data_IF_714333687219
#
_entry.id   IF_714333687219
#
_cell.length_a   1.000
_cell.length_b   1.000
_cell.length_c   1.000
_cell.angle_alpha   90.00
_cell.angle_beta   90.00
_cell.angle_gamma   90.00
#
_symmetry.space_group_name_H-M   'P 1'
#
loop_
_entity.id
_entity.type
_entity.pdbx_description
1 polymer ?
#
# COMPACT_ATOMS: atom_id res chain seq x y z
N UNK A 1 -24.85 -3.30 -7.56
CA UNK A 1 -25.05 -3.73 -6.27
C UNK A 1 -23.60 -2.98 -5.86
N UNK A 2 -23.64 -2.96 -4.40
CA UNK A 2 -22.21 -2.30 -4.03
C UNK A 2 -21.36 -3.62 -4.01
N UNK A 3 -20.48 -4.02 -4.59
CA UNK A 3 -19.33 -5.29 -4.26
C UNK A 3 -19.35 -4.95 -3.06
N UNK A 4 -18.80 -5.46 -2.02
CA UNK A 4 -18.52 -5.89 -0.88
C UNK A 4 -16.32 -5.42 -1.10
N UNK A 5 -16.17 -4.18 -0.70
CA UNK A 5 -14.91 -4.03 -0.62
C UNK A 5 -13.66 -4.26 0.18
N UNK A 6 -14.37 -4.94 1.32
CA UNK A 6 -13.36 -6.03 2.34
C UNK A 6 -12.09 -6.92 2.46
N UNK A 7 -11.37 -6.93 3.46
CA UNK A 7 -10.56 -7.90 3.16
C UNK A 7 -11.18 -9.02 3.65
N UNK A 8 -10.68 -10.19 3.35
CA UNK A 8 -11.38 -11.45 3.56
C UNK A 8 -10.79 -11.82 5.09
N UNK A 9 -9.09 -11.57 5.42
CA UNK A 9 -8.61 -11.76 6.50
C UNK A 9 -9.10 -10.79 7.85
N UNK A 10 -9.72 -11.03 9.22
CA UNK A 10 -10.42 -10.44 10.08
C UNK A 10 -9.37 -9.24 10.38
N UNK A 11 -9.96 -8.05 10.73
CA UNK A 11 -9.25 -6.77 10.88
C UNK A 11 -9.83 -7.06 12.61
N UNK A 12 -8.46 -7.39 13.33
CA UNK A 12 -8.83 -6.82 14.69
C UNK A 12 -9.37 -5.97 15.47
N UNK A 13 -8.36 -4.47 15.01
CA UNK A 13 -9.50 -3.62 15.80
C UNK A 13 -11.01 -3.28 15.13
N UNK A 14 -10.99 -3.78 13.98
CA UNK A 14 -12.72 -3.94 13.43
C UNK A 14 -13.24 -4.39 14.03
N UNK A 15 -12.63 -5.91 14.30
CA UNK A 15 -14.15 -6.90 15.39
C UNK A 15 -14.36 -6.43 16.49
N UNK A 16 -13.55 -5.97 17.51
CA UNK A 16 -13.25 -5.30 18.67
C UNK A 16 -13.48 -3.90 18.87
N UNK A 17 -13.73 -3.09 17.34
CA UNK A 17 -14.15 -1.53 17.43
C UNK A 17 -15.68 -1.38 18.06
N UNK A 18 -16.40 -2.26 18.18
CA UNK A 18 -18.15 -2.65 19.21
C UNK A 18 -17.94 -3.22 19.88
N UNK A 19 -16.93 -4.02 20.40
CA UNK A 19 -17.32 -5.11 21.22
C UNK A 19 -16.17 -4.80 22.83
N UNK A 20 -15.38 -4.46 21.90
CA UNK A 20 -13.96 -3.82 23.20
C UNK A 20 -13.13 -2.70 23.02
N UNK A 21 -13.11 -1.74 23.47
CA UNK A 21 -12.68 -0.61 22.99
C UNK A 21 -11.45 -0.56 23.62
N UNK A 22 -10.71 -1.16 24.71
CA UNK A 22 -9.49 -0.75 24.84
C UNK A 22 -8.63 -2.14 23.93
N UNK A 23 -9.01 -3.20 23.70
CA UNK A 23 -8.74 -4.08 22.27
C UNK A 23 -8.17 -3.70 21.17
N UNK A 24 -9.52 -2.56 21.30
CA UNK A 24 -9.16 -2.10 20.11
C UNK A 24 -8.40 -0.77 19.35
N UNK A 25 -8.36 0.23 20.62
CA UNK A 25 -7.05 1.35 21.11
C UNK A 25 -6.10 0.88 21.00
N UNK A 26 -5.77 -0.44 21.56
CA UNK A 26 -4.35 -0.52 21.91
C UNK A 26 -2.98 -0.32 21.17
N UNK A 27 -2.02 -0.12 21.55
CA UNK A 27 -1.10 1.10 21.05
C UNK A 27 -0.42 0.46 20.01
N UNK A 28 -0.08 -0.80 19.94
CA UNK A 28 0.49 -1.45 18.97
C UNK A 28 0.03 -3.14 18.66
N UNK A 29 0.06 -3.99 17.90
CA UNK A 29 -0.43 -5.20 17.33
C UNK A 29 0.19 -5.96 18.45
N UNK A 30 1.18 -6.28 18.81
CA UNK A 30 1.67 -6.94 20.07
C UNK A 30 0.81 -6.62 21.77
N UNK A 31 0.96 -5.46 22.15
CA UNK A 31 -0.41 -5.32 23.00
C UNK A 31 -1.57 -5.86 22.73
N UNK A 32 -1.92 -5.60 21.45
CA UNK A 32 -3.33 -6.05 21.27
C UNK A 32 -3.61 -7.45 21.74
N UNK A 33 -2.53 -8.40 20.96
CA UNK A 33 -2.15 -9.99 20.93
C UNK A 33 -2.06 -10.18 22.63
N UNK A 34 -2.19 -9.28 23.29
CA UNK A 34 -1.79 -9.80 24.80
C UNK A 34 -3.12 -9.52 25.50
N UNK A 35 -3.52 -7.99 25.41
CA UNK A 35 -4.80 -8.33 25.56
C UNK A 35 -6.18 -9.06 25.11
N UNK A 36 -6.03 -9.78 23.63
CA UNK A 36 -7.02 -10.66 23.06
C UNK A 36 -6.83 -11.95 23.88
N UNK A 37 -5.18 -12.34 24.11
CA UNK A 37 -4.83 -13.84 24.85
C UNK A 37 -5.63 -13.87 26.54
N UNK A 38 -5.56 -12.49 27.27
CA UNK A 38 -6.47 -12.66 28.16
C UNK A 38 -7.96 -12.89 28.64
N UNK A 39 -8.57 -12.43 26.67
CA UNK A 39 -9.76 -12.97 27.00
C UNK A 39 -10.50 -14.07 27.40
N UNK A 40 -9.21 -15.13 27.07
CA UNK A 40 -9.47 -16.40 27.38
C UNK A 40 -10.19 -16.40 29.65
N UNK A 41 -9.73 -15.95 30.09
CA UNK A 41 -9.90 -15.96 31.59
C UNK A 41 -10.80 -14.64 31.45
N UNK A 42 -10.47 -13.43 31.31
CA UNK A 42 -11.54 -11.94 31.63
C UNK A 42 -12.43 -11.77 31.00
N UNK A 43 -13.26 -12.46 29.83
CA UNK A 43 -14.18 -12.58 29.33
C UNK A 43 -14.38 -13.84 27.93
N UNK A 44 -14.39 -14.76 28.66
CA UNK A 44 -14.31 -16.71 27.58
C UNK A 44 -15.30 -15.84 26.22
N UNK A 45 -16.96 -15.61 26.80
CA UNK A 45 -17.28 -15.59 25.24
C UNK A 45 -17.15 -14.67 24.59
N UNK A 46 -16.35 -13.22 24.87
CA UNK A 46 -15.90 -12.78 23.40
C UNK A 46 -14.48 -13.49 22.77
N UNK A 47 -14.08 -14.09 23.54
CA UNK A 47 -13.01 -14.87 23.26
C UNK A 47 -13.22 -15.91 22.19
N UNK A 48 -14.38 -16.64 22.70
CA UNK A 48 -14.95 -17.53 21.54
C UNK A 48 -15.88 -16.92 20.11
N UNK A 49 -16.23 -15.54 20.59
CA UNK A 49 -16.77 -14.99 19.24
C UNK A 49 -15.70 -14.82 18.61
N UNK A 50 -14.42 -13.98 19.17
CA UNK A 50 -13.65 -13.93 18.13
C UNK A 50 -12.75 -15.17 17.62
N UNK A 51 -12.67 -16.42 18.18
CA UNK A 51 -12.15 -17.46 17.63
C UNK A 51 -13.31 -17.72 16.19
N UNK A 52 -14.49 -18.13 16.62
CA UNK A 52 -15.36 -18.14 15.83
C UNK A 52 -15.11 -17.47 14.32
N UNK A 53 -14.98 -15.87 14.71
CA UNK A 53 -14.49 -15.30 13.45
C UNK A 53 -13.53 -15.73 12.73
N UNK A 54 -12.67 -15.58 13.73
CA UNK A 54 -10.93 -16.12 13.02
C UNK A 54 -11.39 -17.34 11.75
N UNK A 55 -11.49 -18.32 13.12
CA UNK A 55 -12.04 -19.55 11.75
C UNK A 55 -12.36 -19.36 10.57
N UNK A 56 -13.90 -18.43 10.98
CA UNK A 56 -14.61 -18.26 9.52
C UNK A 56 -13.72 -17.61 8.14
N UNK A 57 -12.78 -16.79 8.87
CA UNK A 57 -12.41 -15.85 7.87
C UNK A 57 -11.12 -16.87 7.02
N UNK A 58 -10.44 -17.94 8.61
CA UNK A 58 -9.29 -18.21 7.41
C UNK A 58 -9.77 -19.46 6.85
N UNK A 59 -11.62 -20.38 6.99
CA UNK A 59 -12.19 -21.17 6.29
C UNK A 59 -12.04 -20.47 4.69
N UNK A 60 -12.80 -19.07 5.02
CA UNK A 60 -12.50 -18.28 3.62
C UNK A 60 -11.66 -18.45 2.61
N UNK A 61 -10.34 -17.59 3.24
CA UNK A 61 -8.85 -17.48 2.72
C UNK A 61 -8.70 -19.13 1.93
N UNK A 62 -8.80 -19.76 2.83
CA UNK A 62 -8.43 -20.96 2.00
C UNK A 62 -8.95 -21.86 0.98
N UNK A 63 -10.64 -21.34 1.29
CA UNK A 63 -11.19 -21.84 0.31
C UNK A 63 -10.90 -21.33 -1.14
N UNK A 64 -10.88 -20.08 -1.16
CA UNK A 64 -10.58 -18.50 -1.98
C UNK A 64 -9.15 -19.28 -2.52
N UNK A 65 -8.39 -19.77 -1.87
CA UNK A 65 -6.80 -20.26 -1.98
C UNK A 65 -7.08 -21.80 -2.95
N UNK A 66 -7.42 -22.57 -2.66
CA UNK A 66 -7.16 -24.14 -2.76
C UNK A 66 -8.33 -24.50 -3.23
N UNK A 67 -9.77 -23.65 -3.62
CA UNK A 67 -10.59 -24.38 -4.34
C UNK A 67 -10.44 -24.92 -5.66
N UNK A 68 -9.41 -23.71 -6.29
CA UNK A 68 -9.35 -24.19 -7.92
C UNK A 68 -10.36 -22.54 -8.35
N UNK A 69 -11.13 -21.90 -7.81
CA UNK A 69 -12.17 -21.26 -8.45
C UNK A 69 -11.22 -19.70 -8.64
N UNK A 70 -10.19 -19.49 -7.91
CA UNK A 70 -10.00 -18.28 -8.32
C UNK A 70 -8.43 -18.08 -8.10
N UNK A 71 -8.02 -18.66 -9.11
CA UNK A 71 -6.37 -18.99 -9.87
C UNK A 71 -5.48 -17.48 -10.11
N UNK A 72 -6.53 -16.59 -9.88
CA UNK A 72 -5.84 -15.06 -10.23
C UNK A 72 -5.82 -14.17 -9.01
N UNK A 73 -7.01 -14.56 -8.39
CA UNK A 73 -6.89 -13.49 -7.10
C UNK A 73 -6.81 -14.14 -5.95
N UNK A 74 -7.35 -15.25 -5.87
CA UNK A 74 -6.91 -15.68 -4.43
C UNK A 74 -5.76 -16.09 -3.91
N UNK A 75 -4.92 -14.78 -4.39
CA UNK A 75 -2.74 -14.81 -3.70
C UNK A 75 -3.11 -13.99 -2.76
N UNK A 76 -1.83 -14.13 -1.89
CA UNK A 76 -1.74 -12.81 -1.25
C UNK A 76 -2.81 -12.50 -0.29
N UNK A 77 -2.82 -11.33 0.33
CA UNK A 77 -3.96 -10.33 1.00
C UNK A 77 -5.34 -10.00 -0.31
N UNK A 78 -5.96 -11.36 0.09
CA UNK A 78 -7.03 -11.35 -0.85
C UNK A 78 -8.54 -10.22 -0.28
N UNK A 79 -8.67 -9.29 -1.22
CA UNK A 79 -9.89 -8.34 -1.11
C UNK A 79 -10.63 -9.56 -2.03
N UNK A 80 -11.93 -8.65 -1.34
CA UNK A 80 -12.99 -9.62 -2.01
C UNK A 80 -13.71 -8.96 -3.25
N UNK A 81 -13.42 -7.85 -3.10
CA UNK A 81 -13.93 -7.09 -4.50
C UNK A 81 -13.28 -7.89 -5.68
N UNK A 82 -11.62 -8.48 -5.76
CA UNK A 82 -11.05 -9.21 -6.66
C UNK A 82 -11.77 -10.14 -7.17
N UNK A 83 -11.69 -10.97 -6.27
CA UNK A 83 -12.60 -12.13 -6.03
C UNK A 83 -13.87 -11.83 -6.86
N UNK A 84 -14.61 -11.03 -6.51
CA UNK A 84 -16.04 -10.73 -7.39
C UNK A 84 -15.64 -10.31 -8.80
N UNK A 85 -14.94 -9.63 -9.44
CA UNK A 85 -14.20 -9.64 -10.81
C UNK A 85 -13.83 -10.61 -11.36
N UNK A 86 -12.84 -11.33 -10.54
CA UNK A 86 -12.42 -13.08 -11.41
C UNK A 86 -13.93 -13.79 -11.59
N UNK A 87 -14.72 -13.75 -10.39
CA UNK A 87 -15.99 -14.43 -11.08
C UNK A 87 -17.01 -13.82 -12.04
N UNK A 88 -16.98 -12.81 -11.99
CA UNK A 88 -17.64 -11.72 -13.43
C UNK A 88 -17.26 -12.53 -14.64
N UNK A 89 -15.89 -12.58 -14.98
CA UNK A 89 -15.20 -12.79 -15.85
C UNK A 89 -15.63 -14.12 -16.26
N UNK A 90 -15.39 -15.14 -15.47
CA UNK A 90 -15.97 -16.58 -15.69
C UNK A 90 -17.57 -16.47 -15.84
N UNK A 91 -18.40 -15.81 -15.41
CA UNK A 91 -19.98 -15.52 -15.98
C UNK A 91 -20.33 -14.86 -16.43
N UNK A 92 -19.42 -14.43 -17.51
CA UNK A 92 -19.54 -13.39 -18.58
C UNK A 92 -19.76 -14.48 -19.93
N UNK A 93 -20.96 -14.40 -20.58
CA UNK A 93 -21.43 -15.20 -22.29
C UNK A 93 -19.95 -14.80 -23.02
N UNK A 94 -19.66 -15.61 -23.77
CA UNK A 94 -18.86 -14.98 -25.11
C UNK A 94 -18.93 -14.25 -25.85
N UNK A 95 -20.53 -13.68 -25.62
CA UNK A 95 -20.83 -12.10 -26.97
C UNK A 95 -21.91 -11.21 -25.58
N UNK A 96 -21.16 -11.63 -24.37
CA UNK A 96 -22.07 -10.86 -23.88
C UNK A 96 -20.57 -9.70 -22.65
N UNK A 97 -21.32 -8.57 -21.91
CA UNK A 97 -20.55 -7.86 -21.66
C UNK A 97 -21.49 -7.66 -20.10
N UNK A 98 -20.06 -7.70 -18.77
CA UNK A 98 -20.39 -7.01 -17.90
C UNK A 98 -19.88 -5.34 -16.83
N UNK A 99 -20.65 -5.18 -16.75
CA UNK A 99 -20.08 -3.87 -15.75
C UNK A 99 -20.22 -3.55 -14.28
N UNK A 100 -18.98 -3.30 -13.67
CA UNK A 100 -18.75 -3.89 -12.35
C UNK A 100 -18.48 -2.02 -11.95
N UNK A 101 -18.95 -1.77 -10.85
CA UNK A 101 -17.94 -0.38 -10.29
C UNK A 101 -17.17 -0.83 -9.11
N UNK A 102 -16.22 -0.96 -9.20
CA UNK A 102 -14.89 -1.35 -8.32
C UNK A 102 -13.65 -0.89 -7.88
N UNK A 103 -13.30 -1.08 -6.74
CA UNK A 103 -11.44 -0.09 -6.41
C UNK A 103 -10.96 -0.07 -7.44
N UNK A 104 -10.02 1.11 -7.92
CA UNK A 104 -9.50 1.36 -9.14
C UNK A 104 -8.35 0.34 -9.08
N UNK A 105 -7.83 -0.22 -7.59
CA UNK A 105 -6.79 -1.34 -7.32
C UNK A 105 -6.88 -2.36 -7.84
N UNK A 106 -7.70 -2.77 -8.82
CA UNK A 106 -7.86 -3.70 -9.42
C UNK A 106 -7.07 -3.99 -10.82
N UNK A 107 -6.69 -2.34 -10.92
CA UNK A 107 -5.93 -2.81 -12.56
C UNK A 107 -5.15 -1.98 -12.41
N UNK A 108 -4.65 -1.53 -10.72
CA UNK A 108 -3.52 -0.76 -11.00
C UNK A 108 -2.33 -1.27 -9.53
N UNK A 109 -3.04 -1.98 -8.93
CA UNK A 109 -2.24 -2.42 -7.06
C UNK A 109 -1.84 -3.91 -7.70
N UNK A 110 -0.18 -4.22 -7.45
CA UNK A 110 0.55 -5.11 -7.51
C UNK A 110 -0.17 -6.48 -7.61
N UNK A 111 -1.23 -6.18 -6.34
CA UNK A 111 -1.75 -7.46 -6.06
C UNK A 111 -3.01 -8.05 -6.78
N UNK A 112 -3.39 -7.41 -7.48
CA UNK A 112 -3.93 -7.42 -8.81
C UNK A 112 -3.43 -7.99 -9.98
N UNK A 113 -2.34 -7.67 -10.12
CA UNK A 113 -1.21 -7.73 -11.20
C UNK A 113 -1.40 -9.23 -12.06
N UNK A 114 -1.76 -10.19 -11.43
CA UNK A 114 -1.99 -11.39 -12.34
C UNK A 114 -3.29 -11.32 -12.79
N UNK A 115 -4.57 -10.69 -12.12
CA UNK A 115 -5.47 -11.08 -12.80
C UNK A 115 -6.08 -9.84 -13.82
N UNK A 116 -5.40 -8.88 -13.54
CA UNK A 116 -5.51 -7.67 -14.58
C UNK A 116 -4.69 -8.01 -16.02
N UNK A 117 -3.66 -8.71 -15.36
CA UNK A 117 -2.60 -9.01 -16.66
C UNK A 117 -2.82 -10.14 -17.67
N UNK A 118 -3.79 -10.99 -17.24
CA UNK A 118 -4.68 -12.17 -17.65
C UNK A 118 -6.24 -11.25 -18.41
N UNK A 119 -6.79 -10.46 -17.95
CA UNK A 119 -7.64 -9.88 -18.74
C UNK A 119 -6.77 -8.79 -20.33
N UNK A 120 -5.68 -8.26 -19.48
CA UNK A 120 -4.94 -7.54 -20.76
C UNK A 120 -4.82 -8.49 -22.10
N UNK A 121 -4.50 -9.52 -21.43
CA UNK A 121 -3.48 -10.96 -22.61
C UNK A 121 -4.66 -11.11 -23.32
N UNK A 122 -5.94 -11.55 -22.47
CA UNK A 122 -7.23 -12.08 -23.50
C UNK A 122 -8.11 -10.81 -24.14
N UNK A 123 -7.64 -9.69 -24.15
CA UNK A 123 -7.92 -8.91 -24.64
C UNK A 123 -9.44 -8.90 -24.18
N UNK A 124 -10.02 -8.80 -23.14
CA UNK A 124 -11.30 -9.24 -23.06
C UNK A 124 -11.82 -7.24 -22.15
N UNK A 125 -11.40 -6.41 -22.00
CA UNK A 125 -10.98 -5.20 -21.42
C UNK A 125 -11.79 -4.01 -22.68
N UNK A 126 -13.15 -3.68 -22.36
CA UNK A 126 -13.96 -2.90 -23.00
C UNK A 126 -13.64 -1.36 -22.61
N UNK A 127 -13.60 -1.12 -21.43
CA UNK A 127 -13.38 0.24 -20.53
C UNK A 127 -13.11 0.25 -19.07
N UNK A 128 -12.04 1.05 -18.91
CA UNK A 128 -11.96 1.70 -17.66
C UNK A 128 -12.26 2.92 -17.37
N UNK A 129 -12.97 3.60 -16.47
CA UNK A 129 -13.24 4.69 -16.01
C UNK A 129 -13.26 4.82 -14.70
N UNK A 130 -11.83 5.74 -14.00
CA UNK A 130 -11.23 5.83 -12.76
C UNK A 130 -11.90 7.31 -12.00
N UNK A 131 -12.32 7.14 -10.89
CA UNK A 131 -13.06 8.16 -10.15
C UNK A 131 -12.92 8.34 -9.13
N UNK A 132 -12.45 9.79 -8.54
CA UNK A 132 -12.27 9.90 -7.29
C UNK A 132 -13.54 10.48 -6.23
N UNK A 133 -14.13 9.66 -5.19
CA UNK A 133 -15.31 10.39 -4.72
C UNK A 133 -15.23 11.90 -3.94
N UNK A 134 -14.14 12.67 -4.63
CA UNK A 134 -14.18 14.43 -4.33
C UNK A 134 -15.56 15.08 -4.31
N UNK A 135 -16.02 15.24 -5.25
CA UNK A 135 -17.45 15.47 -4.94
C UNK A 135 -18.68 14.62 -4.77
N UNK A 136 -18.39 13.53 -4.28
CA UNK A 136 -18.93 12.97 -2.83
C UNK A 136 -20.63 11.87 -4.09
N UNK A 137 -19.98 11.82 -5.21
CA UNK A 137 -20.84 10.93 -6.08
C UNK A 137 -21.63 9.62 -5.29
N UNK A 138 -20.39 9.22 -3.84
CA UNK A 138 -21.28 8.29 -3.13
C UNK A 138 -21.09 8.93 -1.47
N UNK A 139 -21.92 9.50 -1.18
CA UNK A 139 -21.98 10.41 -0.39
C UNK A 139 -21.50 9.52 1.32
N UNK A 140 -21.83 8.32 1.44
CA UNK A 140 -21.49 7.63 2.20
C UNK A 140 -20.07 7.29 2.39
N UNK A 141 -19.59 7.27 1.81
CA UNK A 141 -17.95 6.95 1.15
C UNK A 141 -17.19 8.21 1.66
N UNK A 142 -15.55 7.85 1.75
CA UNK A 142 -14.63 8.72 2.04
C UNK A 142 -14.11 9.52 0.55
N UNK A 143 -14.11 10.74 0.78
CA UNK A 143 -13.93 11.87 -0.37
C UNK A 143 -12.85 11.32 -0.74
N UNK A 144 -11.95 10.74 -0.11
CA UNK A 144 -10.56 9.94 -1.07
C UNK A 144 -10.52 8.82 -1.79
N UNK A 145 -11.79 8.10 -1.73
CA UNK A 145 -11.73 6.88 -2.13
C UNK A 145 -11.80 6.60 -4.03
N UNK A 146 -11.00 6.07 -4.13
CA UNK A 146 -10.67 5.59 -5.41
C UNK A 146 -11.61 4.39 -6.22
N UNK A 147 -12.59 4.74 -7.31
CA UNK A 147 -13.22 3.57 -7.50
C UNK A 147 -13.27 3.78 -9.22
N UNK A 148 -13.39 2.53 -10.02
CA UNK A 148 -13.10 2.85 -11.73
C UNK A 148 -14.67 1.46 -12.03
N UNK A 149 -15.22 2.46 -12.97
CA UNK A 149 -16.54 1.56 -13.92
C UNK A 149 -15.15 1.02 -15.00
N UNK A 150 -15.21 -0.63 -14.53
CA UNK A 150 -14.91 -1.77 -15.16
C UNK A 150 -15.62 -2.09 -15.93
N UNK A 151 -15.49 -2.42 -17.36
CA UNK A 151 -16.35 -3.36 -18.50
C UNK A 151 -15.71 -4.05 -19.17
N UNK A 152 -16.38 -5.46 -18.85
CA UNK A 152 -15.73 -6.42 -19.48
C UNK A 152 -15.93 -7.24 -20.54
N UNK A 153 -15.44 -7.83 -21.79
CA UNK A 153 -16.17 -8.46 -22.82
C UNK A 153 -16.15 -9.81 -22.39
N UNK A 154 -16.90 -10.78 -22.91
CA UNK A 154 -16.93 -12.24 -23.20
C UNK A 154 -15.32 -12.56 -24.64
N UNK A 155 -15.50 -11.45 -25.52
CA UNK A 155 -15.12 -11.39 -26.93
C UNK A 155 -13.94 -10.55 -26.76
N UNK A 156 -12.69 -11.17 -27.72
CA UNK A 156 -11.73 -9.99 -27.36
C UNK A 156 -12.39 -8.79 -28.36
N UNK A 157 -11.84 -7.37 -27.36
CA UNK A 157 -11.20 -6.24 -27.89
C UNK A 157 -9.99 -5.28 -28.82
N UNK A 158 -9.79 -4.38 -29.67
CA UNK A 158 -8.38 -4.45 -30.66
C UNK A 158 -8.35 -3.44 -29.30
N UNK A 159 -9.00 -2.71 -28.89
CA UNK A 159 -8.41 -1.57 -27.92
C UNK A 159 -9.15 -1.05 -26.44
N UNK A 160 -9.09 -1.18 -25.17
CA UNK A 160 -10.00 -0.46 -24.58
C UNK A 160 -9.80 0.99 -24.17
N UNK A 161 -11.22 1.14 -23.83
CA UNK A 161 -11.01 2.78 -23.66
C UNK A 161 -10.77 2.96 -22.07
N UNK A 162 -10.05 4.21 -21.51
CA UNK A 162 -9.90 4.65 -20.38
C UNK A 162 -9.85 6.14 -20.11
N UNK A 163 -9.99 6.42 -19.14
CA UNK A 163 -10.00 7.95 -17.88
C UNK A 163 -9.96 8.09 -17.08
N UNK A 164 -9.33 8.30 -16.35
CA UNK A 164 -8.52 9.04 -15.02
C UNK A 164 -8.68 9.97 -13.98
N UNK A 165 -9.09 9.77 -12.90
CA UNK A 165 -9.03 11.15 -11.85
C UNK A 165 -10.40 12.35 -12.61
N UNK A 166 -11.75 11.32 -12.81
CA UNK A 166 -12.59 11.60 -12.83
C UNK A 166 -13.37 11.99 -11.54
N UNK A 167 -13.83 13.16 -11.32
CA UNK A 167 -14.84 13.21 -9.82
C UNK A 167 -16.04 13.55 -10.27
N UNK A 168 -16.65 13.81 -11.45
CA UNK A 168 -17.67 13.66 -11.84
C UNK A 168 -17.82 13.32 -13.01
N UNK A 169 -19.28 12.12 -13.69
CA UNK A 169 -19.73 11.60 -14.66
C UNK A 169 -19.32 12.51 -15.98
N UNK A 170 -19.49 13.64 -16.10
CA UNK A 170 -19.48 14.84 -17.32
C UNK A 170 -18.08 14.61 -17.58
N UNK A 171 -16.99 14.62 -16.97
CA UNK A 171 -15.74 14.40 -17.37
C UNK A 171 -15.21 13.51 -18.20
N UNK A 172 -16.17 12.15 -18.32
CA UNK A 172 -16.06 11.25 -19.67
C UNK A 172 -16.49 11.60 -20.95
N UNK A 173 -17.03 12.67 -21.11
CA UNK A 173 -17.52 13.47 -22.05
C UNK A 173 -16.27 14.26 -22.80
N UNK A 174 -15.73 14.60 -21.87
CA UNK A 174 -14.24 15.53 -22.66
C UNK A 174 -13.38 14.24 -22.97
N UNK A 175 -13.25 14.40 -24.43
CA UNK A 175 -12.35 13.68 -25.48
C UNK A 175 -11.19 13.74 -25.09
N UNK A 176 -10.28 14.85 -24.70
CA UNK A 176 -9.12 15.01 -23.83
C UNK A 176 -8.75 14.64 -22.98
N UNK A 177 -9.53 13.58 -21.54
CA UNK A 177 -9.25 13.20 -20.85
C UNK A 177 -9.70 11.47 -20.92
N UNK A 178 -10.24 11.43 -22.58
CA UNK A 178 -10.73 9.81 -22.73
C UNK A 178 -9.39 9.37 -24.04
N UNK A 179 -8.94 8.51 -23.26
CA UNK A 179 -7.59 7.47 -24.41
C UNK A 179 -7.63 6.14 -24.69
N UNK A 180 -7.73 5.79 -25.52
CA UNK A 180 -7.38 4.20 -25.85
C UNK A 180 -5.64 3.65 -25.88
N UNK A 181 -5.87 2.36 -25.25
CA UNK A 181 -5.00 1.50 -25.40
C UNK A 181 -5.05 0.29 -26.18
N UNK A 182 -4.42 -0.37 -26.67
CA UNK A 182 -4.26 -2.30 -26.89
C UNK A 182 -3.33 -2.71 -25.93
N UNK A 183 -3.50 -3.82 -25.72
CA UNK A 183 -2.71 -5.20 -24.95
C UNK A 183 -0.86 -4.65 -25.10
N UNK A 184 -0.68 -3.89 -26.55
CA UNK A 184 0.59 -4.25 -26.87
C UNK A 184 1.27 -2.83 -26.10
N UNK A 185 0.74 -1.40 -26.24
CA UNK A 185 0.83 -0.60 -25.54
C UNK A 185 0.71 -0.63 -24.03
N UNK A 186 -0.25 -1.35 -23.30
CA UNK A 186 -0.01 -1.47 -21.98
C UNK A 186 1.18 -2.26 -21.78
N UNK A 187 1.55 -3.66 -22.44
CA UNK A 187 2.61 -4.10 -22.28
C UNK A 187 3.85 -3.38 -22.42
N UNK A 188 3.97 -2.36 -23.36
CA UNK A 188 5.11 -1.43 -23.80
C UNK A 188 5.36 -0.74 -22.47
N UNK A 189 4.14 -0.16 -21.57
CA UNK A 189 4.58 0.75 -19.98
C UNK A 189 4.67 0.27 -19.13
N UNK A 190 3.94 -0.95 -18.86
CA UNK A 190 3.98 -1.57 -17.76
C UNK A 190 4.92 -3.19 -18.12
N UNK A 191 5.86 -3.60 -18.45
CA UNK A 191 6.61 -4.80 -18.96
C UNK A 191 5.96 -5.98 -18.06
N UNK A 192 6.56 -5.45 -16.57
CA UNK A 192 6.60 -6.29 -15.92
C UNK A 192 5.16 -6.72 -15.07
N UNK A 193 4.35 -5.88 -15.17
CA UNK A 193 3.11 -6.16 -13.91
C UNK A 193 1.69 -6.05 -14.89
N UNK A 194 2.12 -5.26 -16.31
CA UNK A 194 0.70 -5.49 -16.92
C UNK A 194 -0.61 -4.51 -16.60
N UNK A 195 -0.39 -3.66 -15.15
CA UNK A 195 -1.03 -2.93 -14.62
C UNK A 195 -1.16 -1.45 -15.58
N UNK A 196 -2.43 -1.11 -15.59
CA UNK A 196 -2.53 0.45 -16.50
C UNK A 196 -2.11 1.22 -15.84
N UNK A 197 -1.13 1.63 -16.77
CA UNK A 197 -0.60 2.86 -16.99
C UNK A 197 -1.64 4.15 -16.12
N UNK A 198 -1.55 5.18 -15.59
CA UNK A 198 -2.50 6.36 -15.21
C UNK A 198 -2.26 7.67 -15.88
N UNK A 199 -3.30 7.67 -16.68
CA UNK A 199 -2.77 9.37 -17.48
C UNK A 199 -4.31 10.41 -17.15
N UNK A 200 -3.85 11.68 -16.97
CA UNK A 200 -4.64 12.44 -16.83
C UNK A 200 -5.60 12.97 -18.46
N UNK A 201 -4.56 13.08 -19.50
CA UNK A 201 -4.87 13.24 -20.69
C UNK A 201 -4.76 12.11 -21.74
N UNK A 202 -5.41 12.37 -23.03
CA UNK A 202 -4.88 11.52 -23.73
C UNK A 202 -3.14 11.87 -24.75
N UNK A 203 -3.06 13.02 -24.48
CA UNK A 203 -1.40 13.70 -24.73
C UNK A 203 -0.89 13.09 -23.95
N UNK A 204 -0.98 13.21 -22.93
CA UNK A 204 0.02 12.64 -22.05
C UNK A 204 0.45 10.87 -22.16
N UNK A 205 -0.93 10.21 -22.85
CA UNK A 205 -0.61 9.05 -23.29
C UNK A 205 0.16 8.37 -24.45
N UNK A 206 -0.33 9.38 -25.38
CA UNK A 206 0.68 9.85 -26.56
C UNK A 206 1.97 10.21 -26.56
N UNK A 207 2.53 11.11 -25.29
CA UNK A 207 3.69 11.35 -25.37
C UNK A 207 4.75 10.56 -24.63
N UNK A 208 3.73 9.73 -23.46
CA UNK A 208 4.35 8.92 -22.64
C UNK A 208 4.91 7.59 -23.45
N UNK A 209 3.70 6.93 -24.77
CA UNK A 209 3.84 6.19 -25.94
C UNK A 209 5.02 6.35 -27.19
N UNK A 210 5.56 7.71 -26.97
CA UNK A 210 6.62 8.28 -27.57
C UNK A 210 8.54 8.27 -27.11
N UNK A 211 8.03 8.23 -26.17
CA UNK A 211 8.87 8.00 -24.94
C UNK A 211 9.47 6.44 -25.01
N UNK A 212 8.86 5.85 -24.71
CA UNK A 212 8.63 4.06 -24.51
C UNK A 212 8.94 3.57 -25.54
N UNK A 213 8.89 4.16 -26.59
CA UNK A 213 9.08 3.45 -28.13
C UNK A 213 10.88 4.21 -28.25
N UNK A 214 10.87 4.55 -28.24
CA UNK A 214 12.89 5.23 -27.91
C UNK A 214 13.61 5.09 -27.03
N UNK A 215 13.19 4.60 -25.97
CA UNK A 215 14.34 4.92 -24.27
C UNK A 215 13.87 3.89 -23.72
N UNK A 216 14.08 2.71 -23.49
CA UNK A 216 14.03 1.12 -22.84
C UNK A 216 13.60 1.49 -21.38
N UNK A 217 12.60 0.61 -21.09
CA UNK A 217 12.56 0.30 -19.27
C UNK A 217 13.70 0.49 -18.42
N UNK A 218 13.06 0.28 -17.07
CA UNK A 218 14.50 1.17 -16.51
C UNK A 218 15.12 -0.47 -16.03
N UNK A 219 14.13 -1.73 -15.62
CA UNK A 219 14.37 -2.83 -15.61
C UNK A 219 13.60 -3.79 -16.39
N UNK A 220 13.28 -4.61 -17.18
CA UNK A 220 12.56 -5.72 -17.48
C UNK A 220 12.48 -6.96 -17.14
N UNK A 221 11.77 -7.52 -16.00
CA UNK A 221 12.23 -8.32 -15.26
C UNK A 221 11.27 -9.85 -16.13
N UNK A 222 10.84 -9.74 -17.17
CA UNK A 222 10.39 -10.80 -17.94
C UNK A 222 11.63 -10.95 -18.96
N UNK A 223 12.80 -10.21 -19.37
CA UNK A 223 13.46 -10.57 -20.54
C UNK A 223 14.66 -10.62 -19.80
N UNK A 224 14.72 -10.55 -18.45
CA UNK A 224 16.27 -9.77 -17.77
C UNK A 224 17.15 -8.35 -18.41
N UNK A 225 16.15 -7.94 -19.14
CA UNK A 225 17.07 -6.26 -19.25
C UNK A 225 17.46 -5.61 -18.45
N UNK A 226 18.49 -5.07 -18.29
CA UNK A 226 18.60 -3.78 -17.44
C UNK A 226 19.57 -3.16 -17.81
N UNK A 227 19.14 -1.75 -19.06
CA UNK A 227 20.20 -1.49 -19.85
C UNK A 227 20.76 -0.21 -18.72
N UNK A 228 19.85 0.14 -17.67
CA UNK A 228 20.36 1.10 -16.66
C UNK A 228 21.52 0.65 -15.70
N UNK A 229 21.60 -0.25 -15.83
CA UNK A 229 22.31 -1.15 -14.71
C UNK A 229 21.83 -0.25 -13.00
N UNK A 230 20.78 -0.79 -13.19
CA UNK A 230 19.72 -0.39 -11.98
C UNK A 230 19.86 -1.13 -11.04
N UNK A 231 20.07 -1.63 -9.67
CA UNK A 231 19.71 -2.49 -8.68
C UNK A 231 19.42 -1.46 -7.00
N UNK A 232 17.89 -2.64 -6.72
CA UNK A 232 17.84 -2.17 -5.42
C UNK A 232 18.62 -2.86 -4.00
N UNK A 233 18.57 -2.11 -3.10
CA UNK A 233 19.11 -2.48 -1.77
C UNK A 233 17.75 -2.47 -0.53
N UNK A 234 17.49 -3.86 -0.59
CA UNK A 234 16.69 -3.89 0.67
C UNK A 234 17.06 -3.21 2.13
N UNK A 235 16.51 -2.26 2.63
CA UNK A 235 16.40 -1.08 3.83
C UNK A 235 15.98 -2.43 5.20
N UNK A 236 15.86 -1.84 6.13
CA UNK A 236 15.54 -2.64 7.28
C UNK A 236 14.13 -2.20 7.20
N UNK A 237 12.75 -3.35 7.58
CA UNK A 237 11.58 -3.34 7.52
C UNK A 237 11.03 -3.40 8.88
N UNK A 238 10.34 -1.66 8.95
CA UNK A 238 9.92 -1.59 10.37
C UNK A 238 8.85 -2.24 11.33
N UNK A 239 8.37 -3.06 10.59
CA UNK A 239 7.59 -4.43 11.57
C UNK A 239 8.26 -5.55 11.56
N UNK A 240 8.85 -5.97 10.45
CA UNK A 240 9.23 -7.32 10.08
C UNK A 240 11.01 -7.29 11.13
N UNK A 241 11.25 -6.15 10.79
CA UNK A 241 12.33 -6.22 11.56
C UNK A 241 12.42 -4.92 13.48
N UNK A 242 11.28 -5.12 13.58
CA UNK A 242 11.15 -4.57 15.02
C UNK A 242 11.53 -4.74 15.88
N UNK A 243 12.33 -6.32 15.86
CA UNK A 243 12.95 -6.33 17.08
C UNK A 243 14.37 -6.02 16.78
N UNK A 244 14.80 -5.22 15.81
CA UNK A 244 15.75 -4.54 15.52
C UNK A 244 15.85 -3.13 15.88
N UNK A 245 15.15 -2.73 16.30
CA UNK A 245 14.96 -1.00 16.88
C UNK A 245 14.28 -1.14 17.95
N UNK A 246 15.49 -0.19 18.45
CA UNK A 246 14.99 0.34 20.11
C UNK A 246 14.30 1.87 20.48
N UNK A 247 13.59 1.46 20.93
CA UNK A 247 13.35 2.77 21.56
C UNK A 247 13.79 3.86 22.04
N UNK A 248 13.98 5.19 21.99
CA UNK A 248 14.87 5.98 23.27
C UNK A 248 14.51 5.80 24.74
N UNK A 249 13.46 5.37 25.08
CA UNK A 249 13.17 4.98 26.41
C UNK A 249 14.09 3.78 26.59
N UNK A 250 14.05 2.71 25.95
CA UNK A 250 15.10 2.13 25.94
C UNK A 250 16.62 1.25 26.03
N UNK A 251 17.03 2.61 25.00
CA UNK A 251 18.17 2.77 24.86
C UNK A 251 18.48 3.79 25.89
N UNK A 252 17.76 4.87 26.51
CA UNK A 252 17.97 5.33 27.66
C UNK A 252 18.57 4.64 29.00
N UNK A 253 17.30 3.34 28.90
CA UNK A 253 17.28 2.59 30.22
C UNK A 253 18.48 1.71 30.51
N UNK A 254 19.13 1.24 29.33
CA UNK A 254 20.42 0.89 28.45
C UNK A 254 21.69 1.87 28.82
N UNK A 255 21.63 2.97 29.27
CA UNK A 255 22.88 3.45 29.12
C UNK A 255 22.99 4.88 28.16
N UNK A 256 22.25 4.78 27.22
CA UNK A 256 22.57 5.71 25.84
C UNK A 256 22.39 7.01 26.18
N UNK A 257 22.95 7.59 25.86
CA UNK A 257 22.29 9.03 25.45
C UNK A 257 22.13 9.95 24.08
N UNK A 258 21.21 10.56 24.06
CA UNK A 258 21.10 10.87 22.34
C UNK A 258 22.55 12.44 22.29
N UNK A 259 23.10 12.20 21.35
CA UNK A 259 24.33 13.25 20.47
C UNK A 259 23.53 13.82 19.53
N UNK A 260 22.95 14.45 19.14
CA UNK A 260 22.69 15.03 17.85
C UNK A 260 21.45 14.01 17.23
N UNK A 261 22.31 13.16 16.42
CA UNK A 261 20.76 12.32 16.14
C UNK A 261 21.47 10.84 16.19
N UNK A 262 22.91 10.71 17.22
CA UNK A 262 22.88 9.36 17.71
C UNK A 262 22.96 9.21 18.80
N UNK A 263 22.53 7.48 18.96
CA UNK A 263 22.89 7.43 21.02
C UNK A 263 24.06 6.44 20.70
N UNK A 264 24.80 7.14 21.66
CA UNK A 264 26.34 6.91 22.11
C UNK A 264 26.14 6.41 23.78
N UNK A 265 26.85 5.36 24.39
CA UNK A 265 27.12 4.39 25.51
C UNK A 265 27.28 6.33 26.32
N UNK A 266 26.46 6.33 27.34
CA UNK A 266 27.55 6.93 28.45
C UNK A 266 28.66 6.66 28.99
N UNK A 267 29.46 7.45 28.56
CA UNK A 267 30.72 7.17 29.34
C UNK A 267 30.73 7.16 31.17
N UNK A 268 31.44 6.27 31.77
CA UNK A 268 31.27 6.30 33.15
C UNK A 268 32.00 7.37 33.43
N UNK A 269 30.91 8.22 34.69
CA UNK A 269 30.92 9.14 35.23
C UNK A 269 32.95 9.09 35.61
N UNK A 270 33.54 10.35 34.97
CA UNK A 270 35.13 10.05 35.78
C UNK A 270 35.59 10.50 37.35
N UNK A 271 34.29 10.32 38.07
CA UNK A 271 34.36 9.85 39.78
C UNK A 271 33.76 8.67 40.32
N UNK A 272 34.77 7.78 39.72
CA UNK A 272 34.68 6.81 40.95
C UNK A 272 36.62 6.35 41.13
N UNK A 273 37.20 7.27 41.61
CA UNK A 273 38.39 7.27 42.53
C UNK A 273 38.28 6.55 43.60
N UNK A 274 38.08 4.87 43.50
CA UNK A 274 39.16 4.80 44.75
C UNK A 274 39.98 3.31 44.13
N UNK A 275 40.75 3.21 44.08
CA UNK A 275 42.32 2.24 44.34
C UNK A 275 41.85 1.35 44.15
N UNK A 276 42.81 0.51 43.53
CA UNK A 276 43.34 -0.76 43.79
C UNK A 276 43.33 -1.65 41.97
N UNK A 277 44.66 -1.38 42.20
CA UNK A 277 46.28 -2.00 41.40
C UNK A 277 45.93 -3.12 40.04
N UNK A 278 45.97 -2.88 38.57
CA UNK A 278 46.85 -4.34 38.39
C UNK A 278 46.17 -4.61 37.11
N UNK A 279 46.62 -4.29 35.50
CA UNK A 279 47.03 -5.32 34.90
C UNK A 279 45.96 -5.20 33.33
N UNK A 280 46.47 -5.06 32.36
CA UNK A 280 46.21 -5.43 30.94
C UNK A 280 44.56 -5.17 30.26
N UNK A 281 45.01 -4.57 29.26
CA UNK A 281 43.65 -4.58 27.93
C UNK A 281 43.98 -5.73 27.29
N UNK A 282 42.72 -6.09 26.55
CA UNK A 282 42.61 -5.98 25.02
C UNK A 282 41.13 -5.31 24.55
N UNK A 283 41.46 -5.08 23.35
CA UNK A 283 40.65 -4.21 22.32
C UNK A 283 38.93 -5.24 22.18
N UNK A 284 38.06 -4.37 21.93
CA UNK A 284 37.21 -4.70 21.15
C UNK A 284 36.31 -3.71 20.58
N UNK A 285 35.76 -4.12 19.44
CA UNK A 285 35.29 -3.10 18.31
C UNK A 285 34.01 -3.16 18.58
N UNK A 286 33.84 -1.25 18.55
CA UNK A 286 32.27 -0.73 18.67
C UNK A 286 31.54 -1.15 17.67
N UNK A 287 30.12 -1.99 17.83
CA UNK A 287 29.09 -1.61 16.93
C UNK A 287 28.20 -0.64 17.15
N UNK A 288 27.88 -0.30 15.75
CA UNK A 288 26.71 0.89 15.71
C UNK A 288 25.51 0.62 15.36
N UNK A 289 24.60 1.25 15.90
CA UNK A 289 22.74 1.06 15.84
C UNK A 289 22.33 1.94 15.54
N UNK A 290 21.35 1.96 14.60
CA UNK A 290 20.83 3.16 13.95
C UNK A 290 19.09 3.63 14.78
N UNK A 291 18.69 4.10 15.17
CA UNK A 291 17.49 4.78 15.25
C UNK A 291 16.54 5.27 14.65
N UNK A 292 15.27 4.74 13.89
CA UNK A 292 14.04 4.54 13.06
C UNK A 292 13.69 6.40 13.90
N UNK A 293 13.76 7.35 12.69
CA UNK A 293 13.06 8.79 12.99
C UNK A 293 12.26 8.97 13.12
N UNK A 294 11.46 9.52 14.41
CA UNK A 294 9.66 10.19 14.08
C UNK A 294 10.29 11.42 13.64
N UNK A 295 9.08 11.59 12.82
CA UNK A 295 9.32 13.12 11.65
C UNK A 295 9.03 14.23 13.02
N UNK A 296 9.55 15.09 13.53
CA UNK A 296 8.99 16.47 13.07
C UNK A 296 9.20 17.59 12.29
N UNK A 297 8.02 17.80 11.92
CA UNK A 297 7.93 18.69 10.65
C UNK A 297 8.72 20.39 11.48
N UNK A 298 9.96 20.41 10.46
CA UNK A 298 10.82 21.88 10.88
C UNK A 298 9.80 23.03 10.29
N UNK A 299 9.48 23.73 10.39
CA UNK A 299 8.73 25.08 9.96
C UNK A 299 9.83 25.71 9.11
N UNK A 300 9.37 26.13 7.43
CA UNK A 300 9.59 26.97 6.68
C UNK A 300 10.82 27.90 7.23
N UNK A 301 12.16 28.17 6.37
CA UNK A 301 12.93 28.89 6.71
C UNK A 301 13.04 29.33 5.43
N UNK A 302 12.08 30.60 5.03
CA UNK A 302 12.64 30.84 3.50
C UNK A 302 13.34 32.40 3.77
N UNK A 303 14.81 32.26 3.41
CA UNK A 303 15.49 33.14 3.85
C UNK A 303 15.54 34.91 3.61
N UNK A 304 15.21 35.86 4.29
CA UNK A 304 16.16 36.82 4.42
C UNK A 304 16.03 37.48 2.53
N UNK A 305 15.43 38.82 2.47
CA UNK A 305 16.11 40.36 1.96
C UNK A 305 15.35 41.55 2.86
N UNK A 306 16.59 42.47 3.41
CA UNK A 306 16.10 43.20 4.05
C UNK A 306 15.62 44.36 3.64
N UNK A 307 14.36 45.15 4.40
CA UNK A 307 14.70 46.39 4.20
C UNK A 307 14.10 47.15 5.98
N UNK A 308 14.70 48.60 6.04
CA UNK A 308 14.75 49.28 7.28
C UNK A 308 13.70 50.32 6.82
N UNK A 309 12.84 50.98 8.68
CA UNK A 309 12.33 52.19 8.62
C UNK A 309 11.28 52.57 7.61
N UNK A 310 10.12 52.95 8.97
CA UNK A 310 10.15 53.69 10.37
C UNK A 310 8.81 54.19 10.82
N UNK A 311 8.83 54.04 11.60
CA UNK A 311 7.75 54.63 12.80
C UNK A 311 6.53 56.27 12.29
N UNK A 312 5.50 55.57 12.51
CA UNK A 312 4.04 56.50 12.62
C UNK A 312 2.82 55.95 13.23
N UNK A 313 3.11 56.42 14.50
CA UNK A 313 1.34 56.94 14.98
C UNK A 313 -0.09 57.32 13.52
N UNK A 314 -0.89 56.55 13.69
CA UNK A 314 -2.33 56.37 14.96
C UNK A 314 -2.83 55.36 14.43
#
# INVERSE_FOLDING_TARGET
MQPPWERIKLQEQEFFATKDAKIASAPNAAARKQLIARLTKDNPALWQEYRKALRSSEAQSQFLRHSGRYPLTGRGDINTYSVFAELFTQLVHQRGRVGVVIPTGIATDDTNKVFFAEQVEKRCIVSLYDFENREKLFPAVDSRMKFCLLTLSGAPMEQAQFAFFATRVEHLRDERRRFTLGPAEIALFNPNTRTLPVFRTRMDAELTRAIYQRVPVLVNERTGENPWGVSFLSMFHMSNDSHLFRTREQLEAEGYRLVGNRFVPSSPSPFSRAAGEGEEQPSSSGSYSRVAGEGEEQPSSSGSYSRVAGEGEE
#
